data_IF_743113934333
#
_entry.id   IF_743113934333
#
_cell.length_a   1.000
_cell.length_b   1.000
_cell.length_c   1.000
_cell.angle_alpha   90.00
_cell.angle_beta   90.00
_cell.angle_gamma   90.00
#
_symmetry.space_group_name_H-M   'P 1'
#
loop_
_entity.id
_entity.type
_entity.pdbx_description
1 polymer ?
#
# COMPACT_ATOMS: atom_id res chain seq x y z
N UNK A 1 -9.06 68.19 -33.40
CA UNK A 1 -9.94 66.80 -34.42
C UNK A 1 -8.36 66.87 -35.06
N UNK A 2 -8.01 65.12 -34.70
CA UNK A 2 -9.30 64.18 -34.30
C UNK A 2 -8.40 62.85 -34.21
N UNK A 3 -8.81 62.16 -32.41
CA UNK A 3 -8.28 61.33 -31.52
C UNK A 3 -8.89 59.78 -32.09
N UNK A 4 -7.52 59.07 -32.96
CA UNK A 4 -7.93 57.90 -33.50
C UNK A 4 -7.42 56.84 -32.59
N UNK A 5 -8.76 56.37 -31.88
CA UNK A 5 -8.78 54.90 -30.85
C UNK A 5 -8.17 53.57 -31.83
N UNK A 6 -6.96 53.16 -31.30
CA UNK A 6 -6.62 51.92 -31.89
C UNK A 6 -7.70 50.52 -31.11
N UNK A 7 -8.07 50.13 -31.13
CA UNK A 7 -9.04 49.09 -30.56
C UNK A 7 -8.77 47.87 -30.63
N UNK A 8 -8.06 47.13 -30.49
CA UNK A 8 -7.06 45.80 -31.13
C UNK A 8 -8.23 44.77 -29.73
N UNK A 9 -9.35 44.28 -30.51
CA UNK A 9 -10.10 42.99 -29.95
C UNK A 9 -8.84 41.91 -30.10
N UNK A 10 -8.13 40.90 -29.44
CA UNK A 10 -8.13 39.51 -29.60
C UNK A 10 -8.74 38.62 -29.41
N UNK A 11 -9.67 38.03 -30.14
CA UNK A 11 -10.14 36.75 -30.17
C UNK A 11 -9.33 35.59 -29.75
N UNK A 12 -9.34 34.99 -28.44
CA UNK A 12 -9.39 34.26 -28.46
C UNK A 12 -10.33 32.71 -28.54
N UNK A 13 -9.87 32.12 -29.79
CA UNK A 13 -10.60 30.93 -30.06
C UNK A 13 -10.09 29.86 -29.19
N UNK A 14 -10.99 29.23 -28.41
CA UNK A 14 -10.23 27.99 -27.48
C UNK A 14 -10.94 26.62 -28.51
N UNK A 15 -9.90 25.83 -28.36
CA UNK A 15 -9.79 24.17 -29.47
C UNK A 15 -11.34 23.79 -28.14
N UNK A 16 -11.71 23.08 -28.78
CA UNK A 16 -12.91 22.01 -28.53
C UNK A 16 -12.14 20.70 -28.28
N UNK A 17 -11.53 20.36 -27.73
CA UNK A 17 -10.74 18.94 -27.81
C UNK A 17 -12.00 17.81 -26.80
N UNK A 18 -12.60 17.61 -27.71
CA UNK A 18 -13.66 16.53 -27.58
C UNK A 18 -12.42 14.87 -27.82
N UNK A 19 -12.04 14.60 -26.69
CA UNK A 19 -11.29 13.44 -26.76
C UNK A 19 -12.10 12.44 -26.69
N UNK A 20 -12.98 11.64 -27.56
CA UNK A 20 -13.21 10.37 -28.06
C UNK A 20 -12.58 9.74 -29.97
N UNK A 21 -11.42 10.31 -29.82
CA UNK A 21 -10.60 9.75 -30.94
C UNK A 21 -9.24 8.84 -30.49
N UNK A 22 -9.33 7.87 -30.83
CA UNK A 22 -8.01 6.98 -30.69
C UNK A 22 -6.91 7.22 -31.78
N UNK A 23 -6.33 7.90 -31.41
CA UNK A 23 -5.10 7.91 -32.10
C UNK A 23 -3.92 6.65 -32.72
N UNK A 24 -4.45 6.18 -33.93
CA UNK A 24 -3.82 5.48 -35.29
C UNK A 24 -2.79 6.63 -35.53
N UNK A 25 -1.70 6.18 -36.18
CA UNK A 25 -1.12 6.95 -36.70
C UNK A 25 -0.44 7.63 -36.01
N UNK A 26 0.98 6.90 -35.07
CA UNK A 26 2.72 6.71 -35.12
C UNK A 26 2.64 5.57 -34.97
N UNK A 27 3.85 4.96 -35.61
CA UNK A 27 4.43 3.70 -35.26
C UNK A 27 4.78 3.43 -34.05
N UNK A 28 4.27 3.97 -33.05
CA UNK A 28 4.04 3.44 -31.69
C UNK A 28 3.37 1.87 -31.13
N UNK A 29 4.46 1.07 -30.76
CA UNK A 29 4.14 -0.64 -30.90
C UNK A 29 3.54 -0.43 -29.94
N UNK A 30 1.92 -0.93 -29.83
CA UNK A 30 0.95 -1.30 -29.25
C UNK A 30 1.65 -1.60 -27.71
N UNK A 31 1.07 -0.99 -26.35
CA UNK A 31 1.80 -1.70 -25.15
C UNK A 31 1.50 -3.42 -24.67
N UNK A 32 2.12 -4.28 -24.72
CA UNK A 32 1.68 -5.62 -24.27
C UNK A 32 1.50 -5.65 -23.37
N UNK A 33 0.59 -6.23 -23.07
CA UNK A 33 0.30 -6.98 -21.55
C UNK A 33 0.30 -8.62 -21.05
N UNK A 34 1.49 -8.85 -20.14
CA UNK A 34 1.99 -10.51 -20.20
C UNK A 34 0.51 -11.17 -20.16
N UNK A 35 0.83 -12.33 -20.90
CA UNK A 35 -0.37 -13.34 -21.21
C UNK A 35 -0.63 -13.91 -20.17
N UNK A 36 0.27 -14.24 -19.07
CA UNK A 36 0.46 -15.27 -18.14
C UNK A 36 -0.47 -14.44 -17.22
N UNK A 37 -0.15 -13.29 -16.23
CA UNK A 37 -0.70 -12.33 -14.98
C UNK A 37 -2.14 -11.39 -15.62
N UNK A 38 -1.61 -11.11 -17.14
CA UNK A 38 -2.67 -10.30 -17.76
C UNK A 38 -2.84 -8.92 -15.78
N UNK A 39 -1.84 -8.47 -15.47
CA UNK A 39 -1.52 -7.52 -14.99
C UNK A 39 -0.49 -6.80 -14.94
N UNK A 40 0.82 -6.75 -15.37
CA UNK A 40 1.86 -6.37 -16.24
C UNK A 40 1.99 -5.99 -17.56
N UNK A 41 1.99 -4.62 -17.70
CA UNK A 41 1.61 -4.18 -19.35
C UNK A 41 3.29 -3.97 -19.69
N UNK A 42 3.84 -4.12 -20.71
CA UNK A 42 4.88 -3.53 -21.37
C UNK A 42 5.40 -3.16 -22.55
N UNK A 43 6.27 -1.71 -22.67
CA UNK A 43 5.84 -1.22 -24.21
C UNK A 43 6.52 -2.22 -25.13
N UNK A 44 7.35 -2.93 -24.85
CA UNK A 44 7.32 -4.08 -26.07
C UNK A 44 8.01 -5.62 -25.47
N UNK A 45 8.05 -6.48 -26.56
CA UNK A 45 8.35 -7.90 -26.05
C UNK A 45 10.11 -7.94 -25.34
N UNK A 46 10.77 -6.76 -25.94
CA UNK A 46 12.27 -6.48 -25.74
C UNK A 46 11.74 -6.44 -24.15
N UNK A 47 11.29 -5.16 -23.31
CA UNK A 47 10.97 -5.12 -22.02
C UNK A 47 10.93 -5.94 -21.07
N UNK A 48 9.22 -6.73 -21.72
CA UNK A 48 9.11 -8.29 -21.23
C UNK A 48 9.93 -9.24 -20.55
N UNK A 49 11.01 -9.39 -21.40
CA UNK A 49 11.70 -10.06 -21.30
C UNK A 49 13.08 -9.79 -20.54
N UNK A 50 13.63 -8.87 -20.40
CA UNK A 50 14.49 -8.08 -19.59
C UNK A 50 13.71 -8.09 -18.29
N UNK A 51 12.70 -7.86 -18.12
CA UNK A 51 12.03 -7.72 -16.97
C UNK A 51 11.57 -9.43 -16.10
N UNK A 52 11.84 -9.99 -16.91
CA UNK A 52 11.27 -11.62 -16.45
C UNK A 52 11.94 -11.95 -15.71
N UNK A 53 13.21 -12.26 -15.43
CA UNK A 53 13.65 -12.86 -13.90
C UNK A 53 12.88 -12.21 -13.07
N UNK A 54 12.88 -10.88 -12.82
CA UNK A 54 12.23 -10.60 -11.46
C UNK A 54 10.59 -10.66 -11.72
N UNK A 55 9.96 -10.33 -12.71
CA UNK A 55 8.42 -10.65 -12.77
C UNK A 55 8.10 -12.21 -12.72
N UNK A 56 8.58 -13.18 -13.27
CA UNK A 56 8.41 -14.53 -13.10
C UNK A 56 8.10 -14.63 -11.81
N UNK A 57 8.46 -14.14 -10.61
CA UNK A 57 7.93 -14.95 -9.09
C UNK A 57 6.43 -13.66 -8.72
N UNK A 58 6.16 -13.25 -9.36
CA UNK A 58 5.46 -11.86 -9.23
C UNK A 58 3.85 -12.58 -10.66
N UNK A 59 4.46 -12.71 -11.32
CA UNK A 59 3.92 -13.54 -12.17
C UNK A 59 3.23 -14.82 -12.36
N UNK A 60 4.11 -15.85 -11.74
CA UNK A 60 3.15 -16.92 -10.63
C UNK A 60 2.30 -16.69 -9.88
N UNK A 61 2.60 -16.01 -8.76
CA UNK A 61 1.71 -15.59 -7.49
C UNK A 61 0.05 -15.02 -7.90
N UNK A 62 -0.34 -14.21 -9.11
CA UNK A 62 -0.87 -13.82 -9.68
C UNK A 62 -1.59 -14.58 -10.34
N UNK A 63 -0.91 -15.82 -11.53
CA UNK A 63 -1.80 -16.81 -11.69
C UNK A 63 -2.05 -17.64 -10.77
N UNK A 64 -1.78 -17.63 -10.08
CA UNK A 64 -2.45 -18.51 -8.77
C UNK A 64 -3.93 -18.00 -8.35
N UNK A 65 -3.84 -16.96 -8.67
CA UNK A 65 -4.85 -16.30 -8.12
C UNK A 65 -5.73 -16.34 -9.18
N UNK A 66 -5.65 -16.11 -10.11
CA UNK A 66 -6.51 -16.14 -11.64
C UNK A 66 -6.92 -17.68 -11.94
N UNK A 67 -6.18 -18.81 -11.62
CA UNK A 67 -6.38 -20.18 -11.88
C UNK A 67 -7.32 -20.62 -10.98
N UNK A 68 -8.28 -19.97 -9.83
CA UNK A 68 -8.81 -20.21 -8.89
C UNK A 68 -9.03 -21.60 -8.00
N UNK A 69 -7.48 -22.24 -7.66
CA UNK A 69 -7.51 -23.52 -6.87
C UNK A 69 -6.86 -22.77 -5.41
N UNK A 70 -7.20 -22.21 -5.08
CA UNK A 70 -6.67 -21.82 -3.59
C UNK A 70 -8.32 -21.50 -2.86
N UNK A 71 -8.88 -22.40 -2.27
CA UNK A 71 -10.58 -22.01 -1.48
C UNK A 71 -9.96 -20.73 0.00
N UNK A 72 -8.78 -20.63 0.00
CA UNK A 72 -7.99 -20.30 0.95
C UNK A 72 -8.13 -18.61 0.41
N UNK A 73 -8.16 -18.18 -0.12
CA UNK A 73 -8.05 -17.03 -0.87
C UNK A 73 -9.40 -16.19 -0.96
N UNK A 74 -10.69 -17.21 -1.04
CA UNK A 74 -11.89 -16.66 -1.01
C UNK A 74 -12.45 -16.04 -0.04
N UNK A 75 -11.96 -16.58 1.29
CA UNK A 75 -12.50 -15.68 2.57
C UNK A 75 -12.05 -14.23 2.40
N UNK A 76 -11.14 -13.67 1.76
CA UNK A 76 -10.81 -12.40 1.97
C UNK A 76 -11.63 -11.62 1.26
N UNK A 77 -12.11 -11.81 0.13
CA UNK A 77 -13.12 -11.03 -0.74
C UNK A 77 -14.57 -11.05 -0.27
N UNK A 78 -14.98 -12.27 0.57
CA UNK A 78 -16.49 -11.90 0.68
C UNK A 78 -16.00 -10.82 1.82
N UNK A 79 -15.43 -10.37 2.69
CA UNK A 79 -15.43 -9.23 3.47
C UNK A 79 -16.02 -7.66 2.85
N UNK A 80 -15.50 -7.84 1.64
CA UNK A 80 -15.50 -6.50 0.69
C UNK A 80 -16.85 -6.64 0.24
N UNK A 81 -17.74 -7.55 0.11
CA UNK A 81 -18.98 -7.78 -0.55
C UNK A 81 -20.33 -7.94 0.66
N UNK A 82 -19.69 -8.75 2.00
CA UNK A 82 -20.82 -8.34 3.48
C UNK A 82 -20.76 -6.77 3.42
N UNK A 83 -20.07 -5.99 3.71
CA UNK A 83 -19.58 -4.48 3.90
C UNK A 83 -20.22 -3.43 3.19
N UNK A 84 -20.59 -3.92 1.99
CA UNK A 84 -21.57 -3.18 1.03
C UNK A 84 -23.38 -3.13 1.07
N UNK A 85 -23.27 -4.52 1.58
CA UNK A 85 -24.80 -4.86 1.66
C UNK A 85 -25.58 -4.33 2.86
N UNK A 86 -24.91 -3.83 4.02
CA UNK A 86 -25.84 -3.22 5.33
C UNK A 86 -25.92 -2.28 5.47
N UNK A 87 -26.10 -1.54 5.04
CA UNK A 87 -25.89 -0.15 5.36
C UNK A 87 -27.26 1.02 4.24
N UNK A 88 -28.68 1.12 4.37
CA UNK A 88 -29.12 1.43 3.84
C UNK A 88 -29.83 2.70 5.13
N UNK A 89 -29.43 3.48 5.46
CA UNK A 89 -30.12 4.69 6.23
C UNK A 89 -29.39 6.04 6.01
N UNK A 90 -30.55 6.69 5.12
CA UNK A 90 -30.36 7.91 4.86
C UNK A 90 -30.62 9.27 5.72
N UNK A 91 -29.12 10.26 6.29
CA UNK A 91 -29.11 11.28 6.66
C UNK A 91 -28.53 12.77 6.34
N UNK A 92 -28.89 13.63 6.18
CA UNK A 92 -28.61 15.08 5.60
C UNK A 92 -27.71 15.60 6.36
N UNK A 93 -25.96 15.45 6.75
CA UNK A 93 -25.12 16.50 6.63
C UNK A 93 -23.62 16.18 6.35
N UNK A 94 -22.48 16.75 6.02
CA UNK A 94 -21.36 16.58 5.18
C UNK A 94 -20.30 15.75 6.07
N UNK A 95 -20.90 14.55 7.22
CA UNK A 95 -19.74 13.61 7.20
C UNK A 95 -19.38 12.50 6.54
N UNK A 96 -18.38 12.37 5.83
CA UNK A 96 -18.40 11.37 5.19
C UNK A 96 -18.32 10.43 5.88
N UNK A 97 -19.75 9.29 5.13
CA UNK A 97 -19.73 8.08 6.03
C UNK A 97 -18.19 7.05 6.38
N UNK A 98 -17.82 6.86 7.92
CA UNK A 98 -16.45 6.20 8.11
C UNK A 98 -16.29 4.89 6.90
N UNK A 99 -16.99 4.11 6.63
CA UNK A 99 -17.34 3.76 5.36
C UNK A 99 -16.21 4.24 4.32
N UNK A 100 -16.68 5.14 3.79
CA UNK A 100 -16.19 5.96 2.94
C UNK A 100 -14.66 6.44 2.84
N UNK A 101 -14.17 6.60 4.38
CA UNK A 101 -13.05 7.47 4.64
C UNK A 101 -12.18 5.83 5.02
N UNK A 102 -12.41 5.03 5.67
CA UNK A 102 -12.01 3.24 5.92
C UNK A 102 -11.48 3.03 4.44
N UNK A 103 -12.19 3.15 3.06
CA UNK A 103 -11.88 2.55 1.88
C UNK A 103 -11.02 3.13 1.03
N UNK A 104 -11.06 4.96 1.70
CA UNK A 104 -9.94 5.91 1.04
C UNK A 104 -8.79 5.86 1.47
N UNK A 105 -8.37 5.15 2.76
CA UNK A 105 -7.34 4.44 3.74
C UNK A 105 -6.98 3.65 3.38
N UNK A 106 -7.61 2.49 3.37
CA UNK A 106 -7.04 1.67 2.04
C UNK A 106 -6.49 1.40 1.24
N UNK A 107 -7.11 1.88 0.20
CA UNK A 107 -6.28 1.88 -1.28
C UNK A 107 -5.29 2.85 -1.38
N UNK A 108 -5.15 3.62 -0.12
CA UNK A 108 -3.54 3.98 -0.02
C UNK A 108 -2.32 3.46 0.39
N UNK A 109 -2.88 2.94 1.52
CA UNK A 109 -1.78 2.26 2.45
C UNK A 109 -1.34 1.39 1.89
N UNK A 110 -1.88 0.48 0.75
CA UNK A 110 -1.51 -0.47 -0.54
C UNK A 110 -0.63 -0.07 -1.47
N UNK A 111 -0.44 1.33 -1.86
CA UNK A 111 0.12 2.18 -2.51
C UNK A 111 1.42 2.15 -2.19
N UNK A 112 1.91 2.22 -0.92
CA UNK A 112 2.98 2.44 0.06
C UNK A 112 3.17 1.41 1.10
N UNK A 113 3.23 0.09 0.40
CA UNK A 113 2.70 -1.14 1.43
C UNK A 113 4.35 -1.56 1.35
N UNK A 114 4.86 -1.34 0.39
CA UNK A 114 6.61 -1.92 0.52
C UNK A 114 7.35 -0.86 1.54
N UNK A 115 7.21 0.29 1.01
CA UNK A 115 7.79 1.56 2.40
C UNK A 115 7.38 1.08 4.05
N UNK A 116 5.89 0.90 4.08
CA UNK A 116 5.73 1.04 5.34
C UNK A 116 5.89 -0.58 5.81
N UNK A 117 6.42 -1.67 5.01
CA UNK A 117 6.45 -2.47 5.56
C UNK A 117 8.00 -2.62 6.14
N UNK A 118 9.18 -2.31 5.10
CA UNK A 118 10.33 -1.58 5.16
C UNK A 118 10.17 -0.61 6.84
N UNK A 119 9.74 0.03 6.72
CA UNK A 119 9.55 0.95 8.02
C UNK A 119 9.14 0.04 9.31
N UNK A 120 8.23 -0.99 9.60
CA UNK A 120 7.96 -1.84 9.88
C UNK A 120 8.97 -3.04 10.43
N UNK A 121 9.79 -3.13 9.35
CA UNK A 121 11.30 -4.07 9.97
C UNK A 121 12.65 -3.46 10.47
N UNK A 122 12.49 -2.03 10.25
CA UNK A 122 13.18 -1.23 10.90
C UNK A 122 13.21 -0.97 12.43
N UNK A 123 12.11 -0.31 12.41
CA UNK A 123 11.26 0.08 13.39
C UNK A 123 11.48 -1.45 14.59
N UNK A 124 11.15 -2.71 14.48
CA UNK A 124 11.29 -3.32 15.01
C UNK A 124 12.52 -4.26 15.43
N UNK A 125 12.76 -3.52 14.53
CA UNK A 125 14.36 -4.45 14.29
C UNK A 125 14.71 -6.04 14.04
N UNK A 126 13.85 -6.64 12.83
CA UNK A 126 13.47 -7.24 12.71
C UNK A 126 14.32 -8.58 12.02
N UNK A 127 15.42 -7.39 11.11
CA UNK A 127 16.74 -8.83 10.51
C UNK A 127 17.19 -8.57 11.88
N UNK A 128 17.86 -8.42 12.60
CA UNK A 128 18.64 -9.05 14.14
C UNK A 128 18.05 -9.50 15.00
N UNK A 129 16.90 -9.37 15.29
CA UNK A 129 15.48 -9.53 16.32
C UNK A 129 14.58 -10.38 15.52
N UNK A 130 14.12 -11.02 15.19
CA UNK A 130 13.27 -11.35 14.42
C UNK A 130 11.83 -12.11 15.65
N UNK A 131 12.26 -12.54 16.90
CA UNK A 131 10.92 -12.61 17.42
C UNK A 131 10.67 -11.56 18.09
N UNK A 132 11.07 -10.23 18.15
CA UNK A 132 10.40 -9.36 18.09
C UNK A 132 8.69 -9.70 17.19
N UNK A 133 8.73 -9.75 16.29
CA UNK A 133 7.40 -9.80 15.67
C UNK A 133 6.34 -10.54 16.25
N UNK A 134 6.80 -11.36 17.18
CA UNK A 134 5.87 -12.34 18.41
C UNK A 134 5.40 -11.25 18.79
N UNK A 135 6.17 -9.75 19.65
CA UNK A 135 5.84 -9.11 20.96
C UNK A 135 5.29 -7.80 20.38
N UNK A 136 5.68 -7.78 19.40
CA UNK A 136 5.44 -6.15 19.11
C UNK A 136 5.21 -5.75 17.63
N UNK A 137 3.80 -4.61 17.53
CA UNK A 137 3.57 -4.32 15.94
C UNK A 137 3.81 -3.07 15.88
N UNK A 138 3.46 -2.29 15.31
CA UNK A 138 4.26 -1.11 14.81
C UNK A 138 2.73 0.27 14.89
N UNK A 139 3.31 1.26 15.58
CA UNK A 139 1.61 2.13 15.57
C UNK A 139 2.15 3.13 14.87
N UNK A 140 1.15 3.62 13.86
CA UNK A 140 1.74 4.97 12.96
C UNK A 140 0.83 5.83 12.98
N UNK A 141 1.13 7.04 13.23
CA UNK A 141 0.36 7.90 13.12
C UNK A 141 0.05 9.09 11.99
N UNK A 142 -0.95 8.97 11.29
CA UNK A 142 -0.94 9.95 10.26
C UNK A 142 -2.25 11.20 10.07
N UNK A 143 -1.39 12.45 9.62
CA UNK A 143 -2.04 13.73 9.44
C UNK A 143 -1.64 14.05 8.26
N UNK A 144 -3.37 14.27 7.75
CA UNK A 144 -4.02 15.42 6.54
C UNK A 144 -2.93 16.30 6.20
N UNK A 145 -2.30 16.47 5.34
CA UNK A 145 -1.29 17.65 4.38
C UNK A 145 -2.50 18.88 4.52
N UNK A 146 -2.31 20.10 4.92
CA UNK A 146 -3.29 21.36 4.49
C UNK A 146 -3.55 21.41 3.23
N UNK A 147 -2.77 21.05 2.42
CA UNK A 147 -2.75 21.05 0.76
C UNK A 147 -3.29 19.93 0.37
N UNK A 148 -3.61 19.16 0.86
CA UNK A 148 -4.66 17.80 0.65
C UNK A 148 -5.54 17.89 -0.48
N UNK A 149 -6.57 18.93 -0.81
CA UNK A 149 -6.97 19.08 -1.68
C UNK A 149 -6.51 19.40 -3.13
N UNK A 150 -5.14 20.23 -3.06
CA UNK A 150 -4.41 20.54 -4.34
C UNK A 150 -3.25 18.55 -4.82
N UNK A 151 -3.17 17.86 -3.78
CA UNK A 151 -2.67 16.77 -4.03
C UNK A 151 -3.36 15.39 -4.41
N UNK A 152 -2.24 14.80 -5.22
CA UNK A 152 -2.66 13.47 -5.43
C UNK A 152 -3.40 12.72 -4.31
N UNK A 153 -4.03 11.59 -4.76
CA UNK A 153 -4.69 10.84 -3.27
C UNK A 153 -3.63 10.20 -2.94
N UNK A 154 -2.43 10.03 -3.52
CA UNK A 154 -0.95 9.19 -2.56
C UNK A 154 -0.19 9.92 -1.77
N UNK A 155 -0.44 11.64 -2.29
CA UNK A 155 0.41 12.41 -1.07
C UNK A 155 -0.16 13.25 0.15
N UNK A 156 -1.21 13.09 -0.13
CA UNK A 156 -1.98 13.99 1.02
C UNK A 156 -1.94 13.73 2.60
N UNK A 157 -1.46 12.70 3.07
CA UNK A 157 -1.26 12.06 3.84
C UNK A 157 0.25 11.89 4.61
N UNK A 158 0.40 12.42 5.87
CA UNK A 158 2.33 12.61 6.15
C UNK A 158 1.99 11.94 7.69
N UNK A 159 3.21 10.52 8.30
CA UNK A 159 3.27 10.16 8.82
C UNK A 159 3.91 11.25 10.00
N UNK A 160 2.70 11.39 11.45
CA UNK A 160 3.03 12.48 12.31
C UNK A 160 3.94 11.71 13.44
N UNK A 161 3.62 10.31 14.05
CA UNK A 161 4.18 9.57 14.73
C UNK A 161 4.31 8.57 14.68
N UNK A 162 4.86 7.79 15.00
CA UNK A 162 5.37 6.17 15.59
C UNK A 162 5.96 5.71 16.31
N UNK A 163 5.57 4.56 16.63
CA UNK A 163 6.19 3.62 17.73
C UNK A 163 6.16 2.06 17.78
N UNK A 164 6.79 1.54 18.73
CA UNK A 164 6.52 0.36 19.03
C UNK A 164 5.33 0.07 20.17
N UNK A 165 4.67 -0.84 19.69
CA UNK A 165 3.77 -1.15 20.54
C UNK A 165 3.06 -2.33 20.84
N UNK A 166 3.19 -2.78 22.05
CA UNK A 166 2.37 -4.49 22.55
C UNK A 166 0.91 -4.82 21.66
N UNK A 167 0.58 -5.99 21.12
CA UNK A 167 -0.79 -6.59 21.01
C UNK A 167 -1.75 -5.97 21.90
N UNK A 168 -1.60 -6.17 23.43
CA UNK A 168 -2.84 -5.57 24.48
C UNK A 168 -2.19 -4.35 24.69
N UNK A 169 -1.07 -3.56 24.57
CA UNK A 169 -1.22 -1.82 24.71
C UNK A 169 -2.12 -1.23 23.28
N UNK A 170 -1.34 -1.80 22.36
CA UNK A 170 -2.79 -1.61 20.99
C UNK A 170 -3.84 -2.01 21.57
N UNK A 171 -4.56 -3.10 21.70
CA UNK A 171 -5.79 -3.40 21.54
C UNK A 171 -6.23 -2.18 22.90
N UNK A 172 -5.79 -2.15 23.95
CA UNK A 172 -5.92 -0.94 24.98
C UNK A 172 -6.19 0.35 24.15
N UNK A 173 -5.66 1.10 23.46
CA UNK A 173 -5.64 2.11 22.05
C UNK A 173 -7.12 2.25 21.45
N UNK A 174 -6.94 0.21 21.03
CA UNK A 174 -8.63 0.78 20.12
C UNK A 174 -9.56 0.58 20.71
N UNK A 175 -10.00 1.02 22.44
CA UNK A 175 -10.77 0.51 23.42
C UNK A 175 -11.49 1.68 22.67
N UNK A 176 -12.90 1.81 22.36
CA UNK A 176 -14.00 2.90 22.14
C UNK A 176 -13.97 4.08 22.97
N UNK A 177 -13.75 5.38 23.10
CA UNK A 177 -14.39 5.82 23.51
C UNK A 177 -15.63 6.59 23.79
N UNK A 178 -16.51 5.52 22.81
CA UNK A 178 -18.14 5.72 22.48
C UNK A 178 -18.59 4.53 22.49
N UNK A 179 -19.49 4.06 22.60
CA UNK A 179 -20.24 2.66 22.55
C UNK A 179 -20.33 2.49 20.52
N UNK A 180 -19.74 2.49 19.81
CA UNK A 180 -19.37 1.99 19.12
C UNK A 180 -19.25 0.69 18.98
N UNK A 181 -19.89 0.03 18.13
CA UNK A 181 -19.72 -1.96 18.23
C UNK A 181 -18.33 -2.16 18.23
N UNK A 182 -18.23 -2.78 19.97
CA UNK A 182 -16.51 -2.91 19.87
C UNK A 182 -15.65 -4.57 19.34
N UNK A 183 -16.52 -4.81 18.48
CA UNK A 183 -15.91 -6.17 18.02
C UNK A 183 -15.43 -5.80 16.75
N UNK A 184 -15.24 -4.68 15.80
CA UNK A 184 -14.74 -4.17 14.27
C UNK A 184 -13.33 -4.05 14.44
N UNK A 185 -12.97 -3.52 15.18
CA UNK A 185 -11.34 -2.96 15.35
C UNK A 185 -10.44 -3.79 16.03
N UNK A 186 -10.83 -4.72 16.85
CA UNK A 186 -10.14 -5.77 17.83
C UNK A 186 -10.17 -6.81 16.57
N UNK A 187 -11.00 -6.98 15.87
CA UNK A 187 -10.73 -8.17 14.81
C UNK A 187 -10.21 -8.08 14.16
N UNK A 188 -9.77 -6.94 13.76
CA UNK A 188 -8.59 -6.81 12.56
C UNK A 188 -6.70 -7.12 13.48
N UNK A 189 -7.43 -6.89 14.98
CA UNK A 189 -5.64 -7.57 15.35
C UNK A 189 -5.71 -9.07 15.72
N UNK A 190 -6.96 -9.58 15.90
CA UNK A 190 -7.30 -11.13 16.27
C UNK A 190 -6.41 -11.43 14.92
N UNK A 191 -7.27 -11.22 13.68
CA UNK A 191 -7.11 -11.82 12.37
C UNK A 191 -5.98 -11.87 12.20
N UNK A 192 -5.15 -10.77 12.47
CA UNK A 192 -3.78 -10.52 11.84
C UNK A 192 -2.83 -11.74 12.86
N UNK A 193 -3.41 -11.61 14.55
CA UNK A 193 -2.65 -12.52 15.28
C UNK A 193 -2.64 -14.17 14.76
N UNK A 194 -4.24 -14.73 14.21
CA UNK A 194 -4.21 -16.00 13.40
C UNK A 194 -3.52 -15.99 12.38
N UNK A 195 -3.50 -15.23 11.94
CA UNK A 195 -2.35 -15.03 10.34
C UNK A 195 -0.85 -14.96 10.80
N UNK A 196 -0.27 -14.58 11.77
CA UNK A 196 0.82 -14.89 12.70
C UNK A 196 0.95 -16.25 13.30
N UNK A 197 -0.01 -16.88 13.66
CA UNK A 197 0.47 -18.05 13.90
C UNK A 197 0.36 -19.29 13.15
N UNK A 198 -0.61 -18.87 11.98
CA UNK A 198 -0.83 -20.16 10.83
C UNK A 198 0.92 -19.42 9.67
N UNK A 199 0.96 -18.52 10.08
CA UNK A 199 2.24 -18.51 8.54
C UNK A 199 3.72 -19.22 9.72
N UNK A 200 3.70 -19.05 11.11
CA UNK A 200 4.68 -19.56 11.79
C UNK A 200 4.47 -20.68 11.60
N UNK A 201 3.13 -21.81 12.29
CA UNK A 201 3.21 -23.09 12.10
C UNK A 201 3.42 -23.54 10.64
N UNK A 202 3.87 -23.25 9.53
CA UNK A 202 4.22 -23.64 8.02
C UNK A 202 5.68 -23.42 8.31
N UNK A 203 6.21 -22.91 8.94
CA UNK A 203 7.62 -22.88 9.14
C UNK A 203 8.28 -21.04 8.60
N UNK A 204 7.44 -20.70 8.48
CA UNK A 204 7.46 -19.15 8.53
C UNK A 204 8.02 -18.36 9.59
N UNK A 205 8.06 -17.00 8.98
CA UNK A 205 8.67 -16.49 9.80
C UNK A 205 7.76 -15.47 10.76
N UNK A 206 6.64 -15.18 10.53
CA UNK A 206 5.34 -14.39 10.49
C UNK A 206 4.65 -13.48 10.26
N UNK A 207 3.72 -12.64 10.74
CA UNK A 207 2.87 -11.39 9.96
C UNK A 207 3.01 -10.42 10.80
N UNK A 208 3.77 -9.34 10.28
CA UNK A 208 4.17 -8.27 10.87
C UNK A 208 2.47 -7.09 10.99
N UNK A 209 2.65 -6.79 11.89
CA UNK A 209 1.19 -6.14 11.99
C UNK A 209 1.46 -4.40 12.41
N UNK A 210 0.92 -3.92 11.10
CA UNK A 210 0.73 -2.35 11.47
C UNK A 210 -0.25 -1.63 11.85
N UNK A 211 -0.67 -1.07 12.90
CA UNK A 211 -1.96 -0.13 13.65
C UNK A 211 -1.32 1.27 13.02
N UNK A 212 -2.73 1.67 11.95
CA UNK A 212 -2.45 3.33 11.52
C UNK A 212 -3.41 3.39 11.67
N UNK A 213 -3.35 4.71 12.81
CA UNK A 213 -4.13 6.17 13.13
C UNK A 213 -3.86 7.24 12.61
N UNK A 214 -5.42 7.71 11.82
CA UNK A 214 -5.58 8.87 11.44
C UNK A 214 -5.89 9.62 12.53
N UNK A 215 -5.85 10.86 12.34
CA UNK A 215 -6.39 12.15 13.42
C UNK A 215 -8.05 12.44 14.23
N UNK A 216 -8.71 11.69 12.74
CA UNK A 216 -10.05 11.52 13.86
C UNK A 216 -10.36 10.07 14.13
N UNK A 217 -9.60 9.44 14.30
CA UNK A 217 -9.92 8.58 15.23
C UNK A 217 -10.31 6.71 14.33
N UNK A 218 -9.91 7.06 12.96
CA UNK A 218 -9.88 6.09 12.12
C UNK A 218 -8.75 5.49 12.05
N UNK A 219 -8.64 3.80 12.73
CA UNK A 219 -7.47 3.29 12.92
C UNK A 219 -7.79 2.45 11.61
N UNK A 220 -6.41 1.60 11.30
CA UNK A 220 -6.55 0.66 10.46
C UNK A 220 -5.57 -0.30 10.73
N UNK A 221 -5.99 -2.12 10.82
CA UNK A 221 -4.84 -2.57 10.78
C UNK A 221 -4.67 -3.49 9.32
N UNK A 222 -3.35 -3.01 9.18
CA UNK A 222 -2.43 -3.30 8.35
C UNK A 222 -1.40 -4.48 8.55
N UNK A 223 -1.71 -5.93 7.73
CA UNK A 223 -0.31 -7.26 7.88
C UNK A 223 0.46 -7.57 6.82
N UNK A 224 1.53 -7.76 7.11
CA UNK A 224 2.34 -8.59 5.73
C UNK A 224 3.08 -9.71 6.40
N UNK A 225 2.76 -10.69 5.63
CA UNK A 225 3.11 -11.90 5.98
C UNK A 225 4.43 -12.59 4.99
N UNK A 226 5.41 -13.09 6.12
CA UNK A 226 6.71 -13.43 5.51
C UNK A 226 7.18 -14.81 5.43
N UNK A 227 7.14 -15.37 4.80
CA UNK A 227 7.22 -16.88 4.55
C UNK A 227 8.30 -17.32 4.53
N UNK A 228 9.47 -16.57 4.45
CA UNK A 228 11.15 -16.92 4.74
C UNK A 228 11.58 -15.99 5.79
N UNK A 229 12.76 -16.48 6.92
CA UNK A 229 12.84 -15.74 8.07
C UNK A 229 13.84 -14.59 7.62
N UNK A 230 14.48 -15.31 6.42
CA UNK A 230 15.89 -13.99 6.31
C UNK A 230 15.57 -12.95 4.91
N UNK A 231 13.58 -13.06 5.10
CA UNK A 231 13.84 -11.72 4.07
C UNK A 231 13.86 -10.47 4.73
N UNK A 232 13.49 -10.52 6.35
CA UNK A 232 13.73 -9.14 6.86
C UNK A 232 14.93 -8.82 7.38
N UNK A 233 15.99 -9.67 6.95
CA UNK A 233 17.31 -9.47 7.50
C UNK A 233 17.92 -9.30 6.34
N UNK A 234 17.99 -9.40 4.84
CA UNK A 234 18.00 -8.74 3.85
C UNK A 234 17.78 -7.54 4.07
N UNK A 235 16.49 -7.02 3.90
CA UNK A 235 15.96 -6.05 3.75
C UNK A 235 16.20 -4.70 4.71
N UNK A 236 17.15 -5.60 6.06
CA UNK A 236 17.52 -4.63 6.90
C UNK A 236 18.58 -4.27 6.70
N UNK A 237 19.66 -5.20 6.11
CA UNK A 237 20.84 -5.06 5.80
C UNK A 237 21.23 -4.27 4.50
N UNK A 238 20.27 -3.98 3.62
CA UNK A 238 20.42 -3.13 2.68
C UNK A 238 19.92 -1.92 3.09
N UNK A 239 18.84 -1.48 3.50
CA UNK A 239 19.01 -0.12 4.50
C UNK A 239 18.84 -0.21 5.66
N UNK A 240 19.45 0.41 6.89
CA UNK A 240 19.15 0.02 7.87
C UNK A 240 18.43 1.42 8.06
N UNK A 241 17.34 1.58 8.38
CA UNK A 241 16.67 3.22 9.49
C UNK A 241 17.43 3.60 10.62
N UNK A 242 17.34 2.11 11.46
CA UNK A 242 17.56 2.21 13.24
C UNK A 242 16.63 2.99 13.48
N UNK A 243 17.08 3.98 14.67
CA UNK A 243 16.09 5.18 15.56
C UNK A 243 15.20 5.62 14.67
N UNK A 244 15.65 6.30 13.12
CA UNK A 244 15.44 7.88 12.51
C UNK A 244 14.65 7.15 11.58
N UNK A 245 13.72 6.02 11.59
CA UNK A 245 12.89 5.14 10.90
C UNK A 245 11.73 5.88 10.46
N UNK A 246 11.10 6.79 11.05
CA UNK A 246 10.06 7.85 10.98
C UNK A 246 10.55 8.94 10.46
N UNK A 247 11.23 9.44 10.13
CA UNK A 247 11.92 10.64 9.68
C UNK A 247 12.18 9.88 8.04
N UNK A 248 12.82 8.90 7.81
CA UNK A 248 13.01 7.93 6.40
C UNK A 248 11.70 7.70 6.34
N UNK A 249 10.88 7.13 7.28
CA UNK A 249 9.37 7.08 6.62
C UNK A 249 8.91 8.28 5.79
N UNK A 250 8.91 9.45 6.37
CA UNK A 250 8.65 11.07 6.10
C UNK A 250 9.04 11.07 4.71
N UNK A 251 10.00 10.73 4.50
CA UNK A 251 11.53 11.33 3.40
C UNK A 251 10.88 10.31 2.09
N UNK A 252 10.84 9.02 2.36
CA UNK A 252 9.81 8.06 1.36
C UNK A 252 8.23 8.43 1.03
N UNK A 253 7.77 8.70 1.64
CA UNK A 253 6.59 8.63 1.55
C UNK A 253 6.31 10.61 0.49
N UNK A 254 7.27 11.29 0.90
CA UNK A 254 7.53 12.75 0.38
C UNK A 254 8.51 12.39 -0.85
N UNK A 255 9.33 12.01 -1.07
CA UNK A 255 9.75 12.31 -2.29
C UNK A 255 9.78 11.05 -3.34
N UNK A 256 8.87 10.52 -4.33
CA UNK A 256 8.96 9.67 -5.32
C UNK A 256 9.99 8.97 -6.04
N UNK A 257 11.21 10.20 -6.21
CA UNK A 257 12.60 9.58 -6.34
C UNK A 257 13.04 8.69 -5.42
N UNK A 258 12.94 8.94 -4.43
CA UNK A 258 13.67 7.68 -2.71
C UNK A 258 12.68 6.96 -3.07
N UNK A 259 11.02 6.64 -3.33
CA UNK A 259 10.25 5.61 -3.43
C UNK A 259 11.12 4.53 -4.73
N UNK A 260 11.43 5.26 -5.41
CA UNK A 260 11.69 4.42 -6.76
C UNK A 260 13.19 4.07 -6.44
N UNK A 261 13.66 4.54 -5.84
CA UNK A 261 15.31 4.20 -5.17
C UNK A 261 15.60 2.69 -4.54
N UNK A 262 14.54 3.10 -3.25
CA UNK A 262 14.16 1.85 -2.11
C UNK A 262 13.47 0.67 -3.21
N UNK A 263 12.78 0.93 -3.91
CA UNK A 263 11.97 -0.30 -4.45
C UNK A 263 12.90 -0.96 -5.15
N UNK A 264 14.30 -0.60 -5.69
CA UNK A 264 15.13 -0.86 -6.79
C UNK A 264 16.14 -1.61 -5.89
N UNK A 265 16.42 -1.21 -4.31
CA UNK A 265 17.20 -2.47 -3.57
C UNK A 265 16.68 -3.37 -3.18
N UNK A 266 15.43 -3.23 -3.12
CA UNK A 266 14.50 -4.28 -2.71
C UNK A 266 14.09 -5.28 -3.63
N UNK A 267 14.58 -5.48 -4.51
CA UNK A 267 14.76 -6.16 -5.75
C UNK A 267 15.27 -7.41 -5.21
N UNK A 268 14.50 -8.59 -4.42
CA UNK A 268 15.01 -9.97 -3.90
C UNK A 268 16.10 -10.08 -4.95
N UNK A 269 17.10 -10.59 -4.73
CA UNK A 269 18.07 -11.71 -5.66
C UNK A 269 17.14 -12.83 -5.81
N UNK A 270 17.47 -13.10 -7.20
CA UNK A 270 16.32 -14.27 -8.18
C UNK A 270 17.18 -15.00 -7.14
N UNK A 271 16.36 -16.43 -6.50
CA UNK A 271 16.32 -17.49 -5.67
C UNK A 271 17.58 -18.41 -6.45
N UNK A 272 19.00 -18.32 -6.55
CA UNK A 272 19.37 -19.10 -6.88
C UNK A 272 18.98 -20.90 -5.92
N UNK A 273 19.01 -21.73 -7.07
CA UNK A 273 18.69 -23.29 -6.04
C UNK A 273 19.62 -23.59 -5.33
N UNK A 274 19.99 -24.28 -4.33
CA UNK A 274 20.39 -24.73 -3.69
C UNK A 274 21.22 -25.59 -4.80
N UNK A 275 22.91 -25.39 -4.26
CA UNK A 275 23.87 -26.08 -5.25
C UNK A 275 23.53 -27.45 -5.46
N UNK A 276 23.33 -27.96 -6.25
CA UNK A 276 23.12 -29.58 -6.51
C UNK A 276 24.57 -30.06 -5.90
N UNK A 277 24.36 -31.05 -4.55
CA UNK A 277 25.46 -31.85 -4.30
C UNK A 277 26.34 -32.57 -4.91
#
# INVERSE_FOLDING_TARGET
MSNSKISTSVRFNAPENRLTGRPKDRGVESFSVCAGCKNTVYCSKQCQVASWPVHKVTCGLSQTTLSGKSEFVLKASGFIQWYVRSSSITFPYRQLPLAALTKRVHGRITSHSEILCHAAICALNLGYMPTNVDTYLLVIGFKERPDAAARSRRDRFVPTCGFRSTFDNAKAMLRPSKPLSDKDMTMGLKQSRLSHEAVKRNGGFGVITLLLILRDGVQHVHSYSFPKGDTAWIAQQAEDWGEDWLERLKMALEYPVLRQGFLRHYKFPPIRPPATP
#
